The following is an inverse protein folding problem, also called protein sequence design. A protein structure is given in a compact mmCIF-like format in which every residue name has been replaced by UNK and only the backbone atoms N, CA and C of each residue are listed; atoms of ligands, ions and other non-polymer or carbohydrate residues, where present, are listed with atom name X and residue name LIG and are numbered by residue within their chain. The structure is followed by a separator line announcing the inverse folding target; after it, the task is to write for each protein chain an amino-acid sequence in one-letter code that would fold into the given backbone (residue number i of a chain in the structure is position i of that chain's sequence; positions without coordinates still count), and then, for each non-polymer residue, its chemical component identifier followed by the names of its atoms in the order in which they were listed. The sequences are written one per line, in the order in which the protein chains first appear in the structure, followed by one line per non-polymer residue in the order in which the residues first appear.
data_IF_480060069096
#
_entry.id   IF_480060069096
#
_cell.length_a   1.000
_cell.length_b   1.000
_cell.length_c   1.000
_cell.angle_alpha   90.00
_cell.angle_beta   90.00
_cell.angle_gamma   90.00
#
_symmetry.space_group_name_H-M   'P 1'
#
loop_
_entity.id
_entity.type
_entity.pdbx_description
1 polymer ?
#
# COMPACT_ATOMS: atom_id res chain seq x y z
N UNK A 1 6.00 24.15 0.06
CA UNK A 1 6.87 23.86 1.08
C UNK A 1 7.00 22.68 0.28
N UNK A 2 8.50 22.09 0.02
CA UNK A 2 8.96 21.01 -0.06
C UNK A 2 8.86 20.07 0.93
N UNK A 3 9.00 18.43 0.91
CA UNK A 3 7.95 17.32 2.15
C UNK A 3 9.46 16.40 1.34
N UNK A 4 10.89 16.64 2.21
CA UNK A 4 12.09 15.75 1.82
C UNK A 4 11.79 13.95 2.38
N UNK A 5 12.19 13.56 1.93
CA UNK A 5 12.23 11.83 2.36
C UNK A 5 13.47 11.83 3.15
N UNK A 6 13.86 10.66 4.19
CA UNK A 6 14.86 10.46 4.93
C UNK A 6 16.17 10.98 4.32
N UNK A 7 16.34 10.25 3.40
CA UNK A 7 17.76 9.83 2.46
C UNK A 7 18.32 11.62 2.24
N UNK A 8 17.34 12.32 1.79
CA UNK A 8 17.90 13.98 1.53
C UNK A 8 17.65 14.60 1.75
N UNK A 9 16.92 14.40 3.28
CA UNK A 9 16.94 15.57 4.85
C UNK A 9 18.67 15.01 5.35
N UNK A 10 19.01 13.75 5.58
CA UNK A 10 20.02 13.49 5.42
C UNK A 10 21.47 13.77 4.77
N UNK A 11 20.94 13.93 3.09
CA UNK A 11 22.50 14.64 2.58
C UNK A 11 21.93 16.17 2.60
N UNK A 12 21.15 16.81 2.82
CA UNK A 12 20.86 18.15 3.21
C UNK A 12 21.36 18.51 4.61
N UNK A 13 21.51 17.92 5.67
CA UNK A 13 21.93 18.19 6.86
C UNK A 13 23.10 18.24 6.89
N UNK A 14 23.94 17.71 6.39
CA UNK A 14 25.52 17.44 6.02
C UNK A 14 25.96 18.89 5.88
N UNK A 15 25.19 19.70 5.12
CA UNK A 15 25.73 21.30 4.99
C UNK A 15 25.45 21.93 6.15
N UNK A 16 24.45 21.82 7.50
CA UNK A 16 25.07 22.48 8.36
C UNK A 16 26.23 21.92 9.58
N UNK A 17 26.50 22.62 10.44
CA UNK A 17 27.34 22.84 11.09
C UNK A 17 27.32 21.60 12.40
N UNK A 18 25.86 20.70 12.45
CA UNK A 18 25.48 19.91 13.27
C UNK A 18 24.57 19.04 12.44
N UNK A 19 25.55 18.30 11.69
CA UNK A 19 24.44 17.11 10.73
C UNK A 19 23.77 16.25 11.64
N UNK A 20 22.33 16.42 11.36
CA UNK A 20 20.95 15.66 11.64
C UNK A 20 21.01 13.87 11.54
N UNK A 21 21.22 13.21 12.96
CA UNK A 21 20.80 11.77 13.23
C UNK A 21 19.61 11.30 12.18
N UNK A 22 19.72 10.11 11.92
CA UNK A 22 18.78 9.35 10.99
C UNK A 22 17.33 9.30 11.70
N UNK A 23 17.21 9.08 13.41
CA UNK A 23 16.25 9.17 14.18
C UNK A 23 15.22 10.28 14.36
N UNK A 24 15.94 11.21 14.22
CA UNK A 24 15.71 12.89 14.54
C UNK A 24 15.03 13.09 13.31
N UNK A 25 15.45 12.92 12.04
CA UNK A 25 14.52 12.81 10.80
C UNK A 25 13.41 12.10 10.91
N UNK A 26 13.54 10.46 11.32
CA UNK A 26 12.67 9.75 10.99
C UNK A 26 11.77 9.94 11.83
N UNK A 27 11.57 10.97 13.04
CA UNK A 27 10.83 11.11 13.83
C UNK A 27 10.03 12.32 13.75
N UNK A 28 10.36 13.21 13.10
CA UNK A 28 10.55 14.34 12.44
C UNK A 28 9.06 13.93 11.25
N UNK A 29 9.87 13.17 10.59
CA UNK A 29 8.73 12.77 9.17
C UNK A 29 7.71 11.76 9.51
N UNK A 30 7.62 10.93 10.69
CA UNK A 30 6.92 10.62 11.49
C UNK A 30 5.27 11.20 11.71
N UNK A 31 5.79 12.81 12.54
CA UNK A 31 4.72 14.01 12.96
C UNK A 31 4.28 14.29 11.99
N UNK A 32 4.60 14.46 10.83
CA UNK A 32 4.52 15.55 9.91
C UNK A 32 3.42 15.07 9.53
N UNK A 33 2.38 16.06 9.52
CA UNK A 33 0.78 15.70 8.85
C UNK A 33 0.26 15.64 7.38
N UNK A 34 1.25 16.38 6.46
CA UNK A 34 1.29 16.18 5.43
C UNK A 34 2.11 14.92 4.74
N UNK A 35 3.65 15.05 5.13
CA UNK A 35 3.63 13.59 5.44
C UNK A 35 3.20 12.20 5.03
N UNK A 36 2.53 11.74 6.24
CA UNK A 36 1.63 10.85 7.01
C UNK A 36 0.06 11.15 5.94
N UNK A 37 -0.26 11.99 5.40
CA UNK A 37 -1.85 12.00 4.76
C UNK A 37 -1.39 11.78 3.33
N UNK A 38 0.29 12.07 2.62
CA UNK A 38 0.57 11.72 1.47
C UNK A 38 1.31 10.09 1.12
N UNK A 39 1.54 9.80 2.77
CA UNK A 39 2.22 8.15 2.67
C UNK A 39 1.90 7.68 2.17
N UNK A 40 1.91 6.40 1.41
CA UNK A 40 1.03 5.23 1.06
C UNK A 40 1.10 4.47 2.27
N UNK A 41 0.15 4.37 3.12
CA UNK A 41 -0.12 3.65 3.94
C UNK A 41 0.30 1.93 3.65
N UNK A 42 1.24 1.18 4.18
CA UNK A 42 1.13 -0.02 3.84
C UNK A 42 -0.09 -0.54 3.83
N UNK A 43 -0.66 -0.82 2.21
CA UNK A 43 -2.05 -1.82 2.87
C UNK A 43 -1.88 -3.12 3.45
N UNK A 44 -2.17 -3.15 4.30
CA UNK A 44 -2.52 -4.31 4.82
C UNK A 44 -3.41 -5.25 4.47
N UNK A 45 -2.52 -6.04 3.09
CA UNK A 45 -3.02 -7.23 2.33
C UNK A 45 -2.99 -8.21 3.11
N UNK A 46 -3.93 -8.79 3.36
CA UNK A 46 -3.79 -10.28 4.23
C UNK A 46 -3.89 -11.40 2.59
N UNK A 47 -2.76 -11.55 1.91
CA UNK A 47 -2.84 -12.49 0.44
C UNK A 47 -3.20 -13.52 0.49
N UNK A 48 -3.85 -13.77 1.67
CA UNK A 48 -4.95 -15.12 1.55
C UNK A 48 -6.28 -14.78 2.31
N UNK A 49 -6.76 -15.39 1.28
CA UNK A 49 -8.46 -15.21 1.40
C UNK A 49 -8.61 -16.87 2.08
N UNK A 50 -9.30 -16.71 3.02
CA UNK A 50 -10.15 -18.08 3.56
C UNK A 50 -10.28 -18.88 2.63
N UNK A 51 -9.64 -20.81 3.29
CA UNK A 51 -10.06 -21.56 2.59
C UNK A 51 -11.67 -21.98 2.23
N UNK A 52 -11.48 -22.56 1.04
CA UNK A 52 -13.03 -22.94 1.07
C UNK A 52 -13.00 -24.58 1.14
N UNK A 53 -14.15 -24.99 2.06
CA UNK A 53 -13.97 -26.25 2.52
C UNK A 53 -15.20 -27.10 1.14
N UNK A 54 -15.51 -27.15 0.75
CA UNK A 54 -16.10 -27.62 0.04
C UNK A 54 -17.02 -26.80 -1.57
N UNK A 55 -17.58 -27.69 -2.19
CA UNK A 55 -18.20 -26.60 -3.39
C UNK A 55 -19.62 -25.92 -3.23
N UNK A 56 -19.11 -25.17 -3.86
CA UNK A 56 -20.24 -24.33 -3.47
C UNK A 56 -20.31 -22.76 -1.89
N UNK A 57 -19.37 -23.30 -1.64
CA UNK A 57 -19.24 -22.79 0.10
C UNK A 57 -18.47 -20.75 -0.23
N UNK A 58 -17.99 -20.79 -1.55
CA UNK A 58 -17.55 -19.42 -1.69
C UNK A 58 -17.53 -19.14 -3.00
N UNK A 59 -18.58 -18.47 -3.63
CA UNK A 59 -17.91 -17.83 -5.03
C UNK A 59 -17.51 -16.88 -5.18
N UNK A 60 -15.95 -16.28 -6.11
CA UNK A 60 -16.06 -15.31 -6.53
C UNK A 60 -16.71 -14.70 -7.74
N UNK A 61 -16.68 -13.67 -7.95
CA UNK A 61 -18.08 -13.09 -8.71
C UNK A 61 -17.29 -11.90 -9.22
N UNK A 62 -17.10 -11.70 -10.40
CA UNK A 62 -16.03 -10.43 -11.14
C UNK A 62 -16.34 -9.79 -12.69
N UNK A 63 -16.69 -8.66 -13.05
CA UNK A 63 -17.10 -7.97 -14.60
C UNK A 63 -16.11 -7.98 -15.20
N UNK A 64 -16.20 -7.90 -16.42
CA UNK A 64 -14.77 -7.93 -17.36
C UNK A 64 -15.97 -7.40 -18.47
N UNK A 65 -15.61 -6.46 -19.56
CA UNK A 65 -16.09 -6.49 -20.96
C UNK A 65 -14.82 -6.97 -21.95
N UNK A 66 -15.11 -7.88 -22.65
CA UNK A 66 -14.74 -8.46 -24.05
C UNK A 66 -15.10 -8.18 -24.71
N UNK A 67 -14.62 -7.60 -26.24
CA UNK A 67 -15.07 -7.53 -27.68
C UNK A 67 -16.80 -6.48 -27.56
N UNK A 68 -16.77 -5.50 -26.59
CA UNK A 68 -17.85 -4.51 -25.92
C UNK A 68 -18.80 -5.16 -25.52
N UNK A 69 -18.99 -6.38 -25.14
CA UNK A 69 -20.18 -7.32 -24.15
C UNK A 69 -19.54 -7.48 -22.70
N UNK A 70 -20.61 -6.73 -22.28
CA UNK A 70 -20.33 -7.36 -20.54
C UNK A 70 -20.09 -9.01 -20.09
N UNK A 71 -19.33 -9.13 -19.31
CA UNK A 71 -19.68 -10.50 -19.23
C UNK A 71 -19.41 -10.50 -17.54
N UNK A 72 -20.05 -11.91 -16.73
CA UNK A 72 -20.07 -11.98 -15.38
C UNK A 72 -18.97 -13.39 -15.94
N UNK A 73 -18.41 -13.16 -14.62
CA UNK A 73 -17.13 -14.50 -14.56
C UNK A 73 -17.62 -14.95 -13.02
N UNK A 74 -17.90 -16.20 -12.77
CA UNK A 74 -18.50 -16.87 -11.57
C UNK A 74 -17.87 -17.94 -11.74
N UNK A 75 -16.56 -17.89 -10.57
CA UNK A 75 -16.21 -19.35 -10.26
C UNK A 75 -16.13 -19.66 -8.61
N UNK A 76 -16.45 -20.84 -8.67
CA UNK A 76 -16.16 -21.73 -7.26
C UNK A 76 -15.28 -21.94 -6.41
N UNK A 77 -15.03 -21.04 -5.75
CA UNK A 77 -13.66 -20.96 -5.03
C UNK A 77 -12.91 -22.44 -3.98
N UNK A 78 -13.75 -23.07 -4.19
CA UNK A 78 -13.25 -24.97 -3.92
C UNK A 78 -12.61 -25.47 -5.23
N UNK A 79 -13.50 -25.77 -5.85
CA UNK A 79 -13.30 -26.56 -7.50
C UNK A 79 -12.53 -25.85 -8.65
N UNK A 80 -12.72 -24.26 -8.20
CA UNK A 80 -11.99 -23.57 -9.52
C UNK A 80 -12.61 -23.43 -10.83
#
# INVERSE_FOLDING_TARGET
MEHYGITTMLELSKKFEFSLKKEVISSFIKFCTICQKSGKKPKFVSNKWPEALYSFHRYHVDHLKYNGKDIILLADAYSG
#
